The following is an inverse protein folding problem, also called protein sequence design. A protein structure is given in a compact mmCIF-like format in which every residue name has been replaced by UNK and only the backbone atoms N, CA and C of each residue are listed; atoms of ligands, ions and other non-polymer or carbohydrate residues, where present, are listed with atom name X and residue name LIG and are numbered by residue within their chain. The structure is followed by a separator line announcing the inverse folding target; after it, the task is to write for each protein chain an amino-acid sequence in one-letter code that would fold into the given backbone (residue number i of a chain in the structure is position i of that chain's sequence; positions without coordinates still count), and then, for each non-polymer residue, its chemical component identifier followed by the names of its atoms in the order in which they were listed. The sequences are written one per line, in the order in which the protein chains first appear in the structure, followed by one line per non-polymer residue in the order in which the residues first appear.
data_IF_329171606216
#
_entry.id   IF_329171606216
#
_cell.length_a   1.000
_cell.length_b   1.000
_cell.length_c   1.000
_cell.angle_alpha   90.00
_cell.angle_beta   90.00
_cell.angle_gamma   90.00
#
_symmetry.space_group_name_H-M   'P 1'
#
loop_
_entity.id
_entity.type
_entity.pdbx_description
1 polymer ?
#
# COMPACT_ATOMS: atom_id res chain seq x y z
N UNK A 1 -24.85 -6.60 5.79
CA UNK A 1 -23.78 -5.20 5.63
C UNK A 1 -23.11 -4.94 5.26
N UNK A 2 -22.63 -3.58 5.06
CA UNK A 2 -21.39 -3.02 4.35
C UNK A 2 -20.23 -3.61 5.12
N UNK A 3 -19.00 -3.98 3.74
CA UNK A 3 -17.55 -3.96 4.09
C UNK A 3 -17.26 -2.40 4.65
N UNK A 4 -16.49 -2.73 5.77
CA UNK A 4 -15.60 -1.39 6.00
C UNK A 4 -13.96 -1.82 5.99
N UNK A 5 -13.28 -1.64 6.13
CA UNK A 5 -11.70 -1.40 6.61
C UNK A 5 -12.43 -1.35 7.90
N UNK A 6 -11.81 -2.39 8.56
CA UNK A 6 -11.21 -2.23 10.40
C UNK A 6 -9.86 -1.84 10.79
N UNK A 7 -8.85 -2.28 9.72
CA UNK A 7 -7.64 -2.34 10.31
C UNK A 7 -6.55 -2.38 9.57
N UNK A 8 -5.56 -1.38 9.30
CA UNK A 8 -4.60 -1.01 8.51
C UNK A 8 -3.10 -1.24 9.12
N UNK A 9 -2.38 -2.18 8.49
CA UNK A 9 -1.11 -2.08 9.72
C UNK A 9 0.02 -1.80 8.45
N UNK A 10 1.14 -1.65 8.84
CA UNK A 10 2.41 -1.64 7.85
C UNK A 10 4.02 -2.11 8.62
N UNK A 11 4.55 -2.72 7.40
CA UNK A 11 5.36 -3.32 8.26
C UNK A 11 7.20 -3.20 7.80
N UNK A 12 8.27 -3.05 8.29
CA UNK A 12 9.23 -2.50 7.59
C UNK A 12 10.20 -4.09 7.55
N UNK A 13 10.20 -4.34 6.44
CA UNK A 13 11.01 -5.79 6.12
C UNK A 13 12.06 -5.48 5.70
N UNK A 14 13.38 -5.43 6.23
CA UNK A 14 14.88 -5.39 5.82
C UNK A 14 15.69 -6.65 5.50
N UNK A 15 15.86 -6.88 3.97
CA UNK A 15 17.21 -8.22 3.84
C UNK A 15 18.01 -7.15 4.01
N UNK A 16 19.14 -7.83 4.31
CA UNK A 16 20.36 -7.08 4.23
C UNK A 16 21.37 -7.40 3.06
N UNK A 17 20.87 -7.94 1.79
CA UNK A 17 21.45 -8.03 0.83
C UNK A 17 22.61 -7.34 0.07
N UNK A 18 23.26 -6.14 0.91
CA UNK A 18 24.27 -5.38 0.82
C UNK A 18 25.94 -6.42 1.51
N UNK A 19 25.26 -7.35 2.31
CA UNK A 19 26.07 -7.80 2.96
C UNK A 19 27.06 -9.02 2.08
N UNK A 20 26.52 -9.53 0.93
CA UNK A 20 26.60 -10.31 -0.20
C UNK A 20 26.78 -9.45 -1.75
N UNK A 21 26.29 -8.56 -2.10
CA UNK A 21 26.74 -7.44 -2.33
C UNK A 21 25.65 -8.01 -3.72
N UNK A 22 24.52 -8.66 -3.52
CA UNK A 22 23.35 -8.88 -4.44
C UNK A 22 22.69 -8.10 -5.01
N UNK A 23 22.36 -7.78 -5.88
CA UNK A 23 21.71 -6.53 -7.10
C UNK A 23 22.68 -5.55 -6.83
N UNK A 24 24.24 -5.37 -6.52
CA UNK A 24 24.46 -3.96 -6.30
C UNK A 24 25.42 -3.77 -7.72
N UNK A 25 25.03 -2.79 -8.75
CA UNK A 25 25.60 -2.31 -9.73
C UNK A 25 26.40 -0.82 -9.55
N UNK A 26 27.10 -0.40 -10.52
CA UNK A 26 27.81 0.26 -10.90
C UNK A 26 27.34 2.14 -9.52
N UNK A 27 25.76 2.07 -9.80
CA UNK A 27 25.05 2.99 -9.15
C UNK A 27 24.78 2.75 -7.26
N UNK A 28 24.18 1.63 -7.70
CA UNK A 28 23.60 0.99 -6.06
C UNK A 28 24.96 0.01 -5.49
N UNK A 29 25.74 0.55 -5.20
CA UNK A 29 27.16 -0.16 -4.40
C UNK A 29 26.48 -1.35 -3.36
N UNK A 30 25.86 -0.79 -2.92
CA UNK A 30 25.57 -1.83 -1.07
C UNK A 30 23.89 -1.72 -0.98
N UNK A 31 23.08 -1.65 -1.67
CA UNK A 31 21.47 -1.67 -2.04
C UNK A 31 21.37 -2.77 -0.30
N UNK A 32 20.30 -2.76 -0.08
CA UNK A 32 19.68 -3.38 0.99
C UNK A 32 18.02 -3.52 0.51
N UNK A 33 17.86 -4.25 -0.69
CA UNK A 33 16.70 -4.40 -0.85
C UNK A 33 15.83 -5.35 -0.55
N UNK A 34 14.69 -4.40 0.04
CA UNK A 34 13.67 -4.90 1.52
C UNK A 34 12.41 -4.01 0.93
N UNK A 35 11.56 -4.27 1.80
CA UNK A 35 9.97 -3.87 1.29
C UNK A 35 9.54 -3.03 2.58
N UNK A 36 8.65 -2.36 2.59
CA UNK A 36 7.20 -1.85 2.71
C UNK A 36 6.40 -2.61 3.07
N UNK A 37 5.42 -3.42 3.80
CA UNK A 37 4.47 -4.79 3.80
C UNK A 37 3.35 -3.81 4.26
N UNK A 38 2.27 -4.04 3.54
CA UNK A 38 1.20 -3.61 4.25
C UNK A 38 0.14 -4.60 4.36
N UNK A 39 -1.02 -4.79 5.17
CA UNK A 39 -2.03 -5.34 5.47
C UNK A 39 -3.70 -4.58 5.38
N UNK A 40 -4.75 -4.50 4.43
CA UNK A 40 -5.71 -4.29 5.42
C UNK A 40 -7.09 -4.97 5.99
N UNK A 41 -7.43 -4.93 6.39
CA UNK A 41 -8.00 -5.83 6.74
C UNK A 41 -9.79 -5.35 6.72
N UNK A 42 -10.86 -6.33 6.10
CA UNK A 42 -12.03 -6.01 6.06
C UNK A 42 -12.66 -6.42 7.64
N UNK A 43 -13.97 -5.91 7.14
CA UNK A 43 -15.39 -6.48 8.52
C UNK A 43 -15.75 -7.43 8.30
N UNK A 44 -15.66 -8.45 7.20
CA UNK A 44 -15.73 -9.59 6.89
C UNK A 44 -14.94 -10.87 7.53
N UNK A 45 -13.68 -9.98 7.74
CA UNK A 45 -12.20 -10.83 7.92
C UNK A 45 -11.26 -11.26 6.46
N UNK A 46 -11.45 -10.70 5.47
CA UNK A 46 -10.76 -10.39 4.19
C UNK A 46 -9.15 -9.59 4.82
N UNK A 47 -8.80 -10.05 3.91
CA UNK A 47 -7.36 -9.33 4.49
C UNK A 47 -6.63 -9.25 2.80
N UNK A 48 -6.49 -7.70 2.63
CA UNK A 48 -5.84 -7.45 1.55
C UNK A 48 -4.12 -7.15 1.92
N UNK A 49 -3.14 -7.55 0.72
CA UNK A 49 -1.88 -7.22 0.76
C UNK A 49 -1.71 -6.71 -0.01
N UNK A 50 0.02 -5.63 0.27
CA UNK A 50 0.65 -5.35 -0.58
C UNK A 50 2.25 -5.00 -0.30
N UNK A 51 2.84 -4.85 -1.28
CA UNK A 51 4.37 -4.59 -1.33
C UNK A 51 4.87 -3.33 -1.84
N UNK A 52 5.53 -2.68 -0.99
CA UNK A 52 6.10 -1.32 -1.81
C UNK A 52 8.03 -1.77 -1.84
N UNK A 53 8.83 -2.30 -2.79
CA UNK A 53 9.79 -2.50 -2.81
C UNK A 53 10.49 -1.01 -2.90
N UNK A 54 12.11 -1.24 -1.97
CA UNK A 54 13.28 -0.57 -1.26
C UNK A 54 14.30 -0.53 -1.63
N UNK A 55 15.10 0.16 -1.59
CA UNK A 55 16.45 0.38 -1.14
C UNK A 55 17.05 -0.16 0.52
N UNK A 56 16.16 -0.39 1.05
CA UNK A 56 16.20 -0.23 2.88
C UNK A 56 15.91 0.95 3.50
N UNK A 57 17.14 1.88 3.34
CA UNK A 57 16.84 3.26 4.21
C UNK A 57 15.83 4.09 3.77
N UNK A 58 15.11 4.45 4.82
CA UNK A 58 13.84 5.43 4.56
C UNK A 58 12.48 4.31 4.53
N UNK A 59 12.62 2.72 4.92
CA UNK A 59 11.31 2.41 4.95
C UNK A 59 10.39 2.91 5.95
N UNK A 60 10.79 3.56 6.93
CA UNK A 60 10.36 4.18 8.12
C UNK A 60 9.20 5.35 7.83
N UNK A 61 9.82 5.89 6.70
CA UNK A 61 8.99 7.52 6.54
C UNK A 61 7.73 6.86 5.64
N UNK A 62 7.68 5.44 5.17
CA UNK A 62 6.67 4.97 3.69
C UNK A 62 5.60 4.32 5.18
N UNK A 63 6.06 3.46 6.02
CA UNK A 63 5.24 2.87 7.18
C UNK A 63 4.76 4.06 7.88
N UNK A 64 5.70 5.06 8.14
CA UNK A 64 4.29 5.77 8.81
C UNK A 64 3.28 6.52 8.23
N UNK A 65 4.17 7.05 6.80
CA UNK A 65 2.96 7.59 5.53
C UNK A 65 1.44 6.39 5.45
N UNK A 66 1.89 5.00 5.61
CA UNK A 66 0.75 4.38 5.64
C UNK A 66 0.28 4.92 6.74
N UNK A 67 0.70 4.21 7.96
CA UNK A 67 -0.03 5.05 8.92
C UNK A 67 -0.75 6.04 9.50
N UNK A 68 -0.25 7.04 9.00
CA UNK A 68 -1.13 8.68 8.89
C UNK A 68 -2.33 8.41 7.84
N UNK A 69 -1.83 8.18 6.67
CA UNK A 69 -3.40 8.13 5.95
C UNK A 69 -4.40 6.95 6.50
N UNK A 70 -3.79 5.74 6.71
CA UNK A 70 -4.59 4.55 7.40
C UNK A 70 -5.84 5.54 8.19
N UNK A 71 -6.09 6.37 8.91
CA UNK A 71 -6.37 7.52 9.87
C UNK A 71 -7.70 7.83 8.88
N UNK A 72 -7.23 7.35 7.50
CA UNK A 72 -8.61 8.44 6.32
C UNK A 72 -9.56 7.09 5.93
N UNK A 73 -8.99 5.93 6.27
CA UNK A 73 -10.09 4.88 6.22
C UNK A 73 -10.68 3.93 6.87
N UNK A 74 -10.74 4.77 8.53
CA UNK A 74 -11.02 4.30 9.80
C UNK A 74 -12.64 4.15 9.47
N UNK A 75 -13.15 3.13 9.25
CA UNK A 75 -15.09 3.26 8.95
C UNK A 75 -15.23 3.31 7.65
N UNK A 76 -14.27 3.51 6.31
CA UNK A 76 -14.14 3.38 5.06
C UNK A 76 -15.13 2.40 4.33
N UNK A 77 -16.21 2.53 3.48
CA UNK A 77 -17.01 1.49 3.17
C UNK A 77 -16.21 1.00 1.73
N UNK A 78 -16.11 -0.13 1.79
CA UNK A 78 -15.35 -0.78 0.71
C UNK A 78 -16.30 -0.47 -0.73
N UNK A 79 -17.52 -0.53 -0.31
CA UNK A 79 -17.99 -0.75 -1.69
C UNK A 79 -18.30 0.64 -2.45
N UNK A 80 -17.33 1.66 -1.66
CA UNK A 80 -17.50 3.18 -2.50
C UNK A 80 -15.47 2.69 -2.96
N UNK A 81 -15.13 2.16 -3.00
CA UNK A 81 -13.86 1.69 -3.30
C UNK A 81 -14.21 0.81 -4.74
N UNK A 82 -14.97 -0.28 -4.53
CA UNK A 82 -15.62 -1.07 -5.95
C UNK A 82 -16.07 -0.22 -6.75
N UNK A 83 -16.84 0.12 -6.39
CA UNK A 83 -17.70 1.48 -7.55
C UNK A 83 -16.94 2.54 -8.26
N UNK A 84 -15.88 3.25 -7.40
CA UNK A 84 -14.80 3.67 -7.85
C UNK A 84 -13.23 3.78 -7.32
N UNK A 85 -12.54 3.10 -7.50
CA UNK A 85 -11.08 3.03 -7.04
C UNK A 85 -10.67 4.73 -6.90
N UNK A 86 -10.91 5.07 -7.98
CA UNK A 86 -10.43 6.67 -8.72
C UNK A 86 -10.73 7.59 -7.16
N UNK A 87 -11.84 7.35 -7.23
CA UNK A 87 -12.27 8.02 -5.70
C UNK A 87 -11.66 8.35 -4.88
N UNK A 88 -11.06 7.25 -3.62
CA UNK A 88 -10.35 7.03 -2.95
C UNK A 88 -8.82 7.77 -3.19
N UNK A 89 -8.45 7.22 -4.36
CA UNK A 89 -6.53 7.79 -4.59
C UNK A 89 -7.07 9.08 -4.58
N UNK A 90 -8.15 9.77 -5.31
CA UNK A 90 -7.85 11.21 -5.41
C UNK A 90 -8.29 12.29 -4.33
N UNK A 91 -9.06 11.52 -3.09
CA UNK A 91 -9.79 12.11 -2.02
C UNK A 91 -8.22 12.26 -0.57
N UNK A 92 -7.42 10.49 -1.05
CA UNK A 92 -6.09 10.74 -0.58
C UNK A 92 -5.13 11.79 -0.65
N UNK A 93 -4.88 11.69 -2.19
CA UNK A 93 -4.07 12.42 -3.12
C UNK A 93 -4.15 13.82 -2.93
N UNK A 94 -5.65 14.44 -2.87
CA UNK A 94 -5.75 15.61 -2.77
C UNK A 94 -6.09 16.34 -1.39
N UNK A 95 -5.75 15.37 -0.59
CA UNK A 95 -6.61 15.92 0.83
C UNK A 95 -5.77 17.05 1.30
N UNK A 96 -6.33 17.96 1.90
CA UNK A 96 -5.96 19.31 2.49
C UNK A 96 -4.85 19.82 3.25
N UNK A 97 -5.04 18.08 4.28
CA UNK A 97 -3.35 18.21 5.31
C UNK A 97 -2.51 17.47 4.70
N UNK A 98 -2.89 16.77 3.36
CA UNK A 98 -1.34 15.46 2.81
C UNK A 98 -0.96 16.05 1.61
N UNK A 99 -1.94 17.01 0.93
CA UNK A 99 -1.32 17.54 -0.43
C UNK A 99 -0.09 18.02 -0.46
N UNK A 100 1.05 19.16 0.72
CA UNK A 100 1.41 19.63 0.56
C UNK A 100 2.96 18.34 0.36
N UNK A 101 3.19 17.39 1.28
CA UNK A 101 3.95 16.34 0.85
C UNK A 101 4.13 15.94 -0.73
N UNK A 102 3.64 16.31 -1.56
CA UNK A 102 4.06 16.36 -3.07
C UNK A 102 4.13 14.89 -3.13
N UNK A 103 5.10 14.63 -4.12
CA UNK A 103 5.30 13.33 -4.51
C UNK A 103 6.50 12.51 -3.94
N UNK A 104 6.95 11.37 -4.44
CA UNK A 104 7.54 10.71 -3.39
C UNK A 104 7.28 9.60 -2.38
N UNK A 105 8.05 9.35 -1.42
CA UNK A 105 7.33 8.59 -0.40
C UNK A 105 5.36 8.58 -0.09
N UNK A 106 4.89 10.00 0.14
CA UNK A 106 3.87 10.02 -0.01
C UNK A 106 3.26 9.45 -0.88
N UNK A 107 3.72 9.36 -2.05
CA UNK A 107 2.80 8.33 -3.30
C UNK A 107 2.94 7.02 -3.04
N UNK A 108 4.40 6.25 -2.61
CA UNK A 108 4.90 5.31 -2.53
C UNK A 108 3.77 4.25 -1.05
N UNK A 109 3.72 5.52 -0.36
CA UNK A 109 2.56 5.15 1.06
C UNK A 109 1.19 4.94 0.34
N UNK A 110 0.50 6.07 -0.65
CA UNK A 110 -0.39 5.77 -1.49
C UNK A 110 -0.70 4.61 -1.90
N UNK A 111 0.52 4.09 -3.09
CA UNK A 111 0.50 3.01 -3.40
C UNK A 111 0.21 1.80 -2.59
N UNK A 112 0.38 1.52 -1.84
CA UNK A 112 0.69 0.47 -0.54
C UNK A 112 -0.94 -0.02 -0.28
N UNK A 113 -1.43 1.62 0.19
CA UNK A 113 -3.12 0.86 0.52
C UNK A 113 -3.52 0.84 -0.72
N UNK A 114 -3.94 0.98 -1.85
CA UNK A 114 -4.27 1.18 -3.12
C UNK A 114 -4.20 -0.43 -3.42
N UNK A 115 -3.10 -0.68 -3.63
CA UNK A 115 -2.86 -1.88 -3.73
C UNK A 115 -3.42 -3.25 -2.93
N UNK A 116 -2.92 -2.71 -1.71
CA UNK A 116 -3.77 -3.84 -0.62
C UNK A 116 -5.61 -3.90 -0.11
N UNK A 117 -5.88 -2.47 -1.11
CA UNK A 117 -7.78 -2.43 -1.61
C UNK A 117 -7.61 -3.35 -3.00
N UNK A 118 -7.06 -3.24 -3.32
CA UNK A 118 -6.75 -3.59 -5.06
C UNK A 118 -6.84 -5.81 -4.83
N UNK A 119 -6.18 -5.58 -3.93
CA UNK A 119 -5.79 -7.69 -3.25
C UNK A 119 -6.93 -7.78 -2.13
N UNK A 120 -7.63 -6.94 -1.43
CA UNK A 120 -9.54 -7.00 -1.24
C UNK A 120 -10.18 -7.61 -2.18
N UNK A 121 -10.41 -6.46 -2.91
CA UNK A 121 -11.49 -7.03 -4.22
C UNK A 121 -10.87 -8.25 -5.19
N UNK A 122 -9.87 -8.57 -5.22
CA UNK A 122 -10.01 -9.46 -6.01
C UNK A 122 -9.89 -10.85 -5.33
N UNK A 123 -9.60 -10.88 -3.69
CA UNK A 123 -10.17 -12.10 -2.98
C UNK A 123 -11.41 -12.04 -2.95
N UNK A 124 -12.57 -11.02 -2.80
CA UNK A 124 -13.65 -11.16 -2.91
C UNK A 124 -14.46 -11.92 -3.63
N UNK A 125 -13.84 -11.40 -4.95
CA UNK A 125 -14.38 -12.08 -6.06
C UNK A 125 -13.52 -13.15 -6.74
N UNK A 126 -12.80 -13.36 -5.98
CA UNK A 126 -12.35 -14.96 -5.98
C UNK A 126 -11.48 -15.07 -7.30
N UNK A 127 -10.58 -13.88 -7.76
CA UNK A 127 -10.76 -13.93 -9.26
C UNK A 127 -9.01 -13.00 -8.82
N UNK A 128 -8.03 -13.21 -9.68
CA UNK A 128 -7.06 -12.72 -9.75
C UNK A 128 -6.96 -11.37 -10.66
N UNK A 129 -6.32 -10.27 -10.03
CA UNK A 129 -6.62 -8.63 -9.91
C UNK A 129 -6.22 -8.44 -11.88
N UNK A 130 -5.64 -8.97 -12.47
CA UNK A 130 -5.19 -9.11 -13.75
C UNK A 130 -6.27 -9.16 -14.53
N UNK A 131 -7.48 -10.12 -14.35
CA UNK A 131 -8.87 -10.61 -14.69
C UNK A 131 -9.67 -9.88 -14.74
N UNK A 132 -9.73 -9.17 -14.10
CA UNK A 132 -10.59 -7.56 -13.78
C UNK A 132 -10.99 -7.02 -15.01
N UNK A 133 -9.46 -6.88 -16.10
CA UNK A 133 -9.34 -6.16 -17.38
C UNK A 133 -9.58 -7.06 -18.51
N UNK A 134 -10.02 -8.24 -18.06
CA UNK A 134 -10.10 -9.09 -19.28
C UNK A 134 -11.33 -9.43 -20.20
N UNK A 135 -12.62 -8.34 -19.47
CA UNK A 135 -14.06 -9.41 -19.74
C UNK A 135 -14.20 -7.38 -20.60
#
# INVERSE_FOLDING_TARGET
MKLKVVKTEAADIRVPTSDTLLGSDPFHKKPNYSCVYTSIELSDGTVGHSVCFTSGAGNDWIVYGVNDISKLLEDYNFEDFTTNPGNLYKEINDHHQLRWLADGVNRMALGCIMNAMWDCWAKIEKKPLWNFWLT
#
